data_IF_303895207949
#
_entry.id   IF_303895207949
#
_cell.length_a   1.000
_cell.length_b   1.000
_cell.length_c   1.000
_cell.angle_alpha   90.00
_cell.angle_beta   90.00
_cell.angle_gamma   90.00
#
_symmetry.space_group_name_H-M   'P 1'
#
loop_
_entity.id
_entity.type
_entity.pdbx_description
1 polymer ?
#
# COMPACT_ATOMS: atom_id res chain seq x y z
N UNK A 1 -6.52 -10.84 16.19
CA UNK A 1 -6.40 -9.51 15.65
C UNK A 1 -7.25 -9.19 14.56
N UNK A 2 -7.60 -8.16 13.84
CA UNK A 2 -8.93 -8.20 12.74
C UNK A 2 -7.98 -6.72 12.12
N UNK A 3 -7.50 -6.44 11.01
CA UNK A 3 -7.39 -5.52 10.04
C UNK A 3 -8.25 -5.34 8.86
N UNK A 4 -8.80 -3.87 8.78
CA UNK A 4 -9.95 -3.30 7.71
C UNK A 4 -8.57 -3.39 6.66
N UNK A 5 -9.66 -3.27 5.66
CA UNK A 5 -8.38 -2.85 4.31
C UNK A 5 -9.43 -1.85 3.42
N UNK A 6 -9.45 -0.83 2.98
CA UNK A 6 -9.78 -0.10 2.18
C UNK A 6 -9.14 0.17 0.92
N UNK A 7 -9.34 -0.30 -0.48
CA UNK A 7 -9.07 -0.34 -1.69
C UNK A 7 -9.65 -1.13 -2.80
N UNK A 8 -9.93 -0.66 -4.07
CA UNK A 8 -10.47 -1.52 -5.07
C UNK A 8 -9.74 -2.69 -5.35
N UNK A 9 -10.01 -3.95 -6.12
CA UNK A 9 -9.15 -4.73 -6.60
C UNK A 9 -8.75 -3.70 -7.71
N UNK A 10 -8.13 -4.70 -8.55
CA UNK A 10 -7.49 -4.25 -10.02
C UNK A 10 -7.21 -5.26 -11.15
N UNK A 11 -6.98 -5.07 -12.24
CA UNK A 11 -6.99 -5.79 -12.94
C UNK A 11 -5.35 -4.51 -13.89
N UNK A 12 -4.50 -4.93 -13.99
CA UNK A 12 -3.15 -4.17 -14.20
C UNK A 12 -2.81 -5.20 -15.39
N UNK A 13 -3.05 -4.50 -16.33
CA UNK A 13 -2.23 -4.32 -17.87
C UNK A 13 -1.27 -4.50 -18.33
N UNK A 14 -0.18 -5.52 -17.86
CA UNK A 14 1.54 -4.97 -18.04
C UNK A 14 1.88 -5.15 -19.35
N UNK A 15 2.26 -4.25 -20.09
CA UNK A 15 3.41 -4.07 -21.31
C UNK A 15 4.42 -4.19 -21.23
N UNK A 16 5.15 -5.16 -21.43
CA UNK A 16 6.67 -5.15 -21.71
C UNK A 16 7.19 -5.63 -23.21
N UNK A 17 7.47 -4.55 -23.76
CA UNK A 17 7.81 -4.89 -25.63
C UNK A 17 6.23 -5.47 -26.01
N UNK A 18 6.72 -6.93 -27.21
CA UNK A 18 5.23 -6.91 -27.63
C UNK A 18 4.03 -7.77 -26.57
N UNK A 19 5.03 -8.08 -25.51
CA UNK A 19 3.99 -9.04 -24.67
C UNK A 19 2.78 -8.27 -23.51
N UNK A 20 1.83 -8.67 -23.24
CA UNK A 20 0.89 -7.35 -22.72
C UNK A 20 0.28 -9.07 -21.39
N UNK A 21 0.23 -8.85 -20.59
CA UNK A 21 0.08 -9.69 -19.23
C UNK A 21 -1.16 -8.87 -18.78
N UNK A 22 -2.31 -9.47 -18.10
CA UNK A 22 -3.49 -9.45 -17.41
C UNK A 22 -3.17 -9.60 -15.59
N UNK A 23 -2.70 -8.70 -15.01
CA UNK A 23 -2.27 -9.53 -13.56
C UNK A 23 -3.22 -8.77 -12.84
N UNK A 24 -4.23 -9.94 -12.28
CA UNK A 24 -5.25 -9.01 -11.40
C UNK A 24 -4.89 -9.24 -9.74
N UNK A 25 -4.92 -8.11 -9.00
CA UNK A 25 -4.62 -7.37 -7.58
C UNK A 25 -5.02 -6.56 -6.98
N UNK A 26 -4.01 -5.04 -7.23
CA UNK A 26 -4.02 -4.05 -6.50
C UNK A 26 -3.50 -3.83 -4.63
N UNK A 27 -4.00 -2.80 -3.87
CA UNK A 27 -3.40 -2.96 -2.62
C UNK A 27 -4.77 -3.97 -2.24
N UNK A 28 -5.80 -3.89 -2.43
CA UNK A 28 -6.95 -5.34 -2.22
C UNK A 28 -6.30 -6.41 -2.05
N UNK A 29 -5.78 -7.08 -3.06
CA UNK A 29 -5.49 -8.38 -2.92
C UNK A 29 -4.43 -8.55 -2.32
N UNK A 30 -3.27 -7.53 -2.02
CA UNK A 30 -1.49 -7.58 -1.84
C UNK A 30 -1.41 -7.58 -0.26
N UNK A 31 -2.35 -6.02 0.45
CA UNK A 31 -2.88 -5.93 1.79
C UNK A 31 -3.26 -7.44 2.44
N UNK A 32 -4.52 -7.69 1.97
CA UNK A 32 -5.35 -8.63 2.44
C UNK A 32 -4.38 -10.11 2.13
N UNK A 33 -4.19 -10.61 1.32
CA UNK A 33 -3.11 -11.43 1.48
C UNK A 33 -1.81 -11.57 2.72
N UNK A 34 -1.25 -10.33 2.24
CA UNK A 34 -0.14 -10.23 3.72
C UNK A 34 -0.76 -10.21 4.84
N UNK A 35 -1.55 -10.00 5.11
CA UNK A 35 -2.33 -9.67 6.30
C UNK A 35 -2.96 -11.16 7.00
N UNK A 36 -3.33 -11.80 6.19
CA UNK A 36 -3.78 -13.42 5.96
C UNK A 36 -2.93 -14.19 6.56
N UNK A 37 -1.39 -13.95 5.77
CA UNK A 37 -0.50 -14.92 6.02
C UNK A 37 0.15 -14.47 7.46
N UNK A 38 0.12 -13.32 7.58
CA UNK A 38 0.92 -12.96 8.93
C UNK A 38 -0.54 -13.72 10.25
N UNK A 39 -1.69 -14.20 9.47
CA UNK A 39 -2.37 -14.71 10.68
C UNK A 39 -3.39 -13.69 11.43
N UNK A 40 -3.69 -12.40 10.42
CA UNK A 40 -5.08 -11.29 10.78
C UNK A 40 -6.20 -11.75 9.85
N UNK A 41 -7.47 -11.64 11.03
CA UNK A 41 -8.90 -11.72 10.56
C UNK A 41 -8.42 -10.35 9.77
N UNK A 42 -9.24 -10.65 8.21
CA UNK A 42 -9.18 -9.83 7.27
C UNK A 42 -10.95 -9.27 6.74
N UNK A 43 -10.75 -7.51 6.61
CA UNK A 43 -12.41 -7.34 6.55
C UNK A 43 -11.84 -6.52 5.15
N UNK A 44 -11.94 -6.43 4.04
CA UNK A 44 -11.37 -6.17 2.64
C UNK A 44 -13.02 -5.03 2.28
N UNK A 45 -13.54 -3.62 2.45
CA UNK A 45 -14.05 -2.97 1.79
C UNK A 45 -12.99 -2.54 0.57
N UNK A 46 -14.03 -2.93 -0.54
CA UNK A 46 -13.31 -3.00 -1.78
C UNK A 46 -14.55 -2.96 -2.85
N UNK A 47 -14.79 -2.46 -4.20
CA UNK A 47 -15.54 -2.81 -5.32
C UNK A 47 -14.43 -3.69 -6.67
N UNK A 48 -15.60 -4.54 -6.99
CA UNK A 48 -14.61 -5.08 -8.36
C UNK A 48 -15.80 -5.40 -9.13
N UNK A 49 -15.35 -5.61 -10.54
CA UNK A 49 -16.95 -5.74 -11.45
C UNK A 49 -16.65 -7.59 -11.78
N UNK A 50 -17.87 -8.25 -12.54
CA UNK A 50 -17.93 -9.17 -12.36
C UNK A 50 -16.71 -10.08 -13.43
N UNK A 51 -16.06 -9.31 -14.18
CA UNK A 51 -14.95 -9.68 -14.58
C UNK A 51 -13.39 -9.44 -14.07
N UNK A 52 -13.67 -9.95 -12.48
CA UNK A 52 -12.71 -9.86 -11.14
C UNK A 52 -12.63 -11.36 -11.28
N UNK A 53 -11.28 -11.97 -11.36
CA UNK A 53 -11.42 -13.23 -11.80
C UNK A 53 -10.75 -13.88 -10.32
N UNK A 54 -10.48 -13.18 -9.15
CA UNK A 54 -9.70 -13.66 -7.93
C UNK A 54 -10.56 -13.81 -6.94
N UNK A 55 -12.19 -13.22 -6.89
CA UNK A 55 -12.92 -13.72 -6.09
C UNK A 55 -13.07 -14.44 -5.39
N UNK A 56 -13.10 -16.10 -6.04
CA UNK A 56 -13.43 -16.90 -4.69
C UNK A 56 -12.13 -17.81 -4.47
N UNK A 57 -10.69 -17.31 -4.94
CA UNK A 57 -9.48 -17.29 -4.41
C UNK A 57 -9.87 -16.56 -2.89
N UNK A 58 -9.83 -15.34 -2.73
CA UNK A 58 -9.79 -14.42 -1.61
C UNK A 58 -10.90 -15.01 -0.58
N UNK A 59 -12.05 -15.44 -1.21
CA UNK A 59 -13.24 -16.26 -0.15
C UNK A 59 -12.36 -17.62 0.50
N UNK A 60 -12.04 -18.57 -0.21
CA UNK A 60 -11.03 -19.94 0.37
C UNK A 60 -10.08 -19.40 0.89
N UNK A 61 -9.50 -17.79 0.82
CA UNK A 61 -8.44 -17.40 1.97
C UNK A 61 -8.89 -16.85 3.59
N UNK A 62 -10.24 -16.62 3.49
CA UNK A 62 -11.04 -15.98 4.15
C UNK A 62 -11.15 -14.94 4.17
N UNK A 63 -10.62 -13.61 3.23
CA UNK A 63 -10.79 -12.56 3.26
C UNK A 63 -12.20 -12.32 3.11
N UNK A 64 -12.67 -11.80 4.05
CA UNK A 64 -14.21 -11.18 4.06
C UNK A 64 -14.46 -10.06 3.33
N UNK A 65 -15.50 -10.08 2.11
CA UNK A 65 -15.57 -8.84 1.50
C UNK A 65 -17.32 -8.90 1.99
N UNK A 66 -17.40 -7.43 1.92
CA UNK A 66 -19.11 -7.16 2.01
C UNK A 66 -19.39 -6.06 1.04
N UNK A 67 -20.29 -5.77 0.15
CA UNK A 67 -21.04 -5.13 -1.01
C UNK A 67 -20.03 -4.73 -1.94
N UNK A 68 -18.84 -6.02 -2.11
CA UNK A 68 -18.08 -5.59 -3.31
C UNK A 68 -18.20 -5.73 -4.68
N UNK A 69 -19.29 -6.48 -4.99
CA UNK A 69 -19.59 -6.78 -6.39
C UNK A 69 -20.34 -5.20 -6.57
N UNK A 70 -19.71 -4.16 -7.73
CA UNK A 70 -20.31 -3.63 -9.03
C UNK A 70 -20.82 -4.33 -9.87
N UNK A 71 -21.93 -3.14 -10.70
CA UNK A 71 -21.99 -3.33 -11.95
C UNK A 71 -21.06 -2.46 -13.24
N UNK A 72 -20.05 -1.67 -13.00
CA UNK A 72 -19.58 -1.22 -13.38
C UNK A 72 -18.58 -2.45 -13.28
N UNK A 73 -17.46 -2.72 -14.15
CA UNK A 73 -15.95 -3.53 -14.56
C UNK A 73 -14.95 -3.27 -13.33
N UNK A 74 -14.11 -4.10 -13.28
CA UNK A 74 -13.13 -3.69 -12.33
C UNK A 74 -12.12 -2.66 -12.50
N UNK A 75 -11.64 -1.64 -11.76
CA UNK A 75 -10.61 -0.67 -11.89
C UNK A 75 -9.42 -1.43 -12.95
N UNK A 76 -8.83 -0.20 -14.15
CA UNK A 76 -8.30 -1.44 -14.74
C UNK A 76 -6.97 -0.22 -15.16
N UNK A 77 -6.11 -0.63 -15.12
CA UNK A 77 -4.27 0.22 -15.16
C UNK A 77 -3.85 -0.54 -16.62
N UNK A 78 -3.48 0.19 -17.27
CA UNK A 78 -2.10 -0.54 -17.99
C UNK A 78 -0.60 0.36 -17.97
N UNK A 79 0.18 -0.73 -17.28
CA UNK A 79 1.42 -0.31 -17.15
C UNK A 79 2.37 -0.55 -18.26
N UNK A 80 3.06 0.38 -18.81
CA UNK A 80 3.83 0.30 -19.99
C UNK A 80 5.35 0.64 -19.35
N UNK A 81 6.00 -0.73 -19.32
CA UNK A 81 7.64 -0.62 -19.12
C UNK A 81 8.96 -0.24 -20.06
N UNK A 82 8.96 0.92 -19.50
CA UNK A 82 10.53 1.00 -20.85
C UNK A 82 11.57 0.96 -19.65
N UNK A 83 12.75 -0.32 -20.15
CA UNK A 83 14.16 0.41 -19.53
C UNK A 83 14.28 0.81 -18.18
N UNK A 84 13.78 1.63 -17.42
CA UNK A 84 14.46 2.26 -16.85
C UNK A 84 12.30 3.29 -15.91
N UNK A 85 11.30 3.27 -17.19
CA UNK A 85 10.62 4.21 -16.84
C UNK A 85 9.54 3.05 -16.88
N UNK A 86 8.76 3.87 -15.83
CA UNK A 86 7.10 3.09 -15.91
C UNK A 86 6.13 4.06 -15.94
N UNK A 87 5.43 3.96 -16.95
CA UNK A 87 4.00 4.65 -17.08
C UNK A 87 2.62 4.15 -16.68
N UNK A 88 1.94 4.49 -16.26
CA UNK A 88 0.71 4.04 -15.40
C UNK A 88 -0.69 5.02 -16.63
N UNK A 89 -1.22 4.34 -16.76
CA UNK A 89 -2.75 4.75 -17.52
C UNK A 89 -3.97 4.15 -17.08
N UNK A 90 -4.79 4.89 -16.82
CA UNK A 90 -6.41 4.33 -16.44
C UNK A 90 -7.18 4.37 -17.30
N UNK A 91 -7.59 3.16 -17.38
CA UNK A 91 -8.65 2.47 -18.90
C UNK A 91 -9.50 2.39 -17.72
N UNK A 92 -10.01 1.77 -16.82
CA UNK A 92 -11.31 1.69 -16.09
C UNK A 92 -11.24 2.32 -15.14
N UNK A 93 -12.77 2.81 -14.02
CA UNK A 93 -12.57 2.66 -12.65
C UNK A 93 -13.72 2.29 -12.57
N UNK A 94 -13.86 1.72 -11.60
CA UNK A 94 -15.17 1.00 -10.87
C UNK A 94 -15.97 2.01 -9.84
N UNK A 95 -17.35 1.44 -9.23
CA UNK A 95 -17.82 2.47 -8.60
C UNK A 95 -16.98 3.23 -7.64
N UNK A 96 -17.66 4.15 -6.84
CA UNK A 96 -16.38 4.77 -5.33
C UNK A 96 -17.16 3.85 -4.09
N UNK A 97 -16.47 3.91 -3.26
CA UNK A 97 -16.26 2.70 -2.08
C UNK A 97 -17.13 3.59 -1.33
N UNK A 98 -17.75 2.20 -0.36
CA UNK A 98 -18.51 2.76 1.02
C UNK A 98 -18.32 2.33 1.76
N UNK A 99 -18.57 2.88 3.26
CA UNK A 99 -18.14 2.71 4.76
C UNK A 99 -18.38 1.43 5.46
N UNK A 100 -17.78 0.64 5.72
CA UNK A 100 -18.50 -0.75 5.77
C UNK A 100 -18.35 -0.56 7.56
N UNK A 101 -19.02 -0.74 8.83
CA UNK A 101 -19.12 -0.41 10.16
C UNK A 101 -19.05 -2.06 10.69
N UNK A 102 -17.08 -1.89 10.79
CA UNK A 102 -16.45 -3.61 11.61
C UNK A 102 -15.46 -2.79 12.38
N UNK A 103 -15.61 -3.77 13.46
CA UNK A 103 -14.87 -3.47 14.73
C UNK A 103 -13.12 -4.12 14.37
N UNK A 104 -12.65 -2.68 13.49
CA UNK A 104 -11.25 -3.49 13.49
C UNK A 104 -9.92 -2.89 14.41
N UNK A 105 -9.12 -3.52 14.93
CA UNK A 105 -7.80 -2.95 15.39
C UNK A 105 -7.11 -2.01 14.58
N UNK A 106 -7.20 -2.14 13.67
CA UNK A 106 -6.73 -1.30 12.73
C UNK A 106 -6.84 -1.05 11.41
N UNK A 107 -6.69 0.08 10.70
CA UNK A 107 -7.53 -0.03 9.34
C UNK A 107 -6.11 0.12 8.07
N UNK A 108 -5.95 -0.33 7.17
CA UNK A 108 -5.07 0.06 5.94
C UNK A 108 -5.88 1.24 5.05
N UNK A 109 -5.65 1.98 4.49
CA UNK A 109 -6.62 2.85 3.48
C UNK A 109 -5.49 3.19 2.40
N UNK A 110 -5.19 2.49 1.47
CA UNK A 110 -4.82 2.12 -0.02
C UNK A 110 -5.52 2.32 -1.34
N UNK A 111 -6.03 3.86 -1.66
CA UNK A 111 -6.69 4.04 -2.62
C UNK A 111 -6.06 4.18 -3.80
N UNK A 112 -6.76 3.06 -4.95
CA UNK A 112 -5.54 3.06 -6.42
C UNK A 112 -6.11 4.10 -6.89
N UNK A 113 -7.22 4.81 -7.33
CA UNK A 113 -7.33 6.18 -8.03
C UNK A 113 -9.31 6.64 -7.62
N UNK A 114 -8.97 7.84 -6.68
CA UNK A 114 -10.11 8.62 -6.31
C UNK A 114 -11.55 7.64 -5.74
N UNK A 115 -11.13 6.58 -5.30
CA UNK A 115 -12.56 5.48 -5.31
C UNK A 115 -13.02 6.17 -3.81
N UNK A 116 -12.10 7.03 -2.70
CA UNK A 116 -12.28 7.30 -1.40
C UNK A 116 -13.13 9.01 -1.50
N UNK A 117 -13.93 8.87 -1.00
CA UNK A 117 -14.65 10.53 -0.58
C UNK A 117 -13.90 11.02 0.36
N UNK A 118 -13.39 11.92 0.66
CA UNK A 118 -13.40 13.04 1.88
C UNK A 118 -13.83 12.34 2.81
N UNK A 119 -15.32 12.30 3.29
CA UNK A 119 -16.44 11.85 3.76
C UNK A 119 -16.16 10.48 4.33
N UNK A 120 -15.82 9.66 3.83
CA UNK A 120 -15.32 8.40 3.78
C UNK A 120 -13.87 8.33 4.46
N UNK A 121 -13.08 8.90 3.98
CA UNK A 121 -11.49 8.69 4.65
C UNK A 121 -12.01 9.31 5.78
N UNK A 122 -12.66 10.06 6.26
CA UNK A 122 -13.23 10.88 7.72
C UNK A 122 -13.73 9.71 8.55
N UNK A 123 -14.98 9.18 8.03
CA UNK A 123 -15.46 7.96 8.78
C UNK A 123 -14.34 6.78 9.09
N UNK A 124 -13.99 6.58 8.28
CA UNK A 124 -12.72 5.27 7.88
C UNK A 124 -11.71 5.70 9.36
N UNK A 125 -11.35 6.97 9.23
CA UNK A 125 -9.59 7.59 9.95
C UNK A 125 -10.81 7.31 11.72
N UNK A 126 -12.05 7.46 11.29
CA UNK A 126 -12.59 7.60 13.01
C UNK A 126 -13.02 6.37 13.63
N UNK A 127 -12.91 5.20 13.05
CA UNK A 127 -13.53 3.33 13.02
C UNK A 127 -12.72 3.18 14.00
N UNK A 128 -11.29 3.23 13.84
CA UNK A 128 -10.48 2.45 14.96
C UNK A 128 -9.10 3.48 15.09
N UNK A 129 -8.50 2.68 16.39
CA UNK A 129 -7.20 3.75 16.82
C UNK A 129 -6.13 3.61 16.43
N UNK A 130 -5.83 2.60 15.27
CA UNK A 130 -4.53 2.94 14.39
C UNK A 130 -5.28 2.81 12.52
N UNK A 131 -5.04 3.93 11.78
CA UNK A 131 -5.09 3.89 10.51
C UNK A 131 -3.27 4.28 9.65
N UNK A 132 -3.42 3.17 8.97
CA UNK A 132 -2.06 3.56 8.07
C UNK A 132 -2.71 3.87 6.79
N UNK A 133 -2.18 4.92 6.02
CA UNK A 133 -2.72 5.43 5.08
C UNK A 133 -1.66 5.28 3.80
N UNK A 134 -1.81 4.61 2.55
CA UNK A 134 -0.78 4.91 1.94
C UNK A 134 -1.42 5.68 0.10
N UNK A 135 -1.16 7.01 0.23
CA UNK A 135 -2.29 8.37 -0.35
C UNK A 135 -2.15 7.77 -1.89
N UNK A 136 -1.26 7.05 -2.74
CA UNK A 136 -1.71 7.63 -3.71
C UNK A 136 -2.90 7.51 -5.21
N UNK A 137 -3.70 6.92 -4.31
CA UNK A 137 -4.95 7.26 -5.51
C UNK A 137 -5.58 8.11 -4.90
N UNK A 138 -5.51 9.13 -3.87
CA UNK A 138 -5.64 10.60 -3.51
C UNK A 138 -5.28 11.17 -4.59
N UNK A 139 -4.13 11.15 -4.68
CA UNK A 139 -2.91 12.25 -5.39
C UNK A 139 -3.19 11.70 -7.35
N UNK A 140 -3.17 11.32 -7.21
CA UNK A 140 -3.71 10.77 -8.85
C UNK A 140 -4.53 11.55 -9.52
N UNK A 141 -4.52 11.81 -11.02
CA UNK A 141 -5.14 12.36 -11.65
C UNK A 141 -4.55 11.77 -13.04
N UNK A 142 -5.09 12.06 -14.20
CA UNK A 142 -4.94 11.76 -15.38
C UNK A 142 -4.98 13.02 -16.73
N UNK A 143 -4.32 13.05 -17.58
CA UNK A 143 -4.50 13.83 -18.29
C UNK A 143 -5.13 13.44 -19.41
N UNK A 144 -5.60 14.01 -20.84
CA UNK A 144 -6.03 14.00 -22.00
C UNK A 144 -6.07 12.12 -22.50
N UNK A 145 -4.76 11.86 -22.56
CA UNK A 145 -4.40 10.46 -22.87
C UNK A 145 -4.41 9.53 -21.46
N UNK A 146 -5.33 9.57 -20.70
CA UNK A 146 -5.21 8.70 -19.42
C UNK A 146 -4.26 8.30 -19.06
N UNK A 147 -3.03 8.62 -18.97
CA UNK A 147 -1.88 8.78 -18.63
C UNK A 147 -2.10 9.69 -17.15
N UNK A 148 -1.85 8.76 -16.41
CA UNK A 148 -1.77 8.91 -14.78
C UNK A 148 -0.74 9.83 -14.52
N UNK A 149 -0.86 11.09 -13.97
CA UNK A 149 -0.17 12.54 -13.26
C UNK A 149 -0.57 12.40 -11.56
N UNK A 150 0.45 13.00 -11.18
CA UNK A 150 0.72 13.22 -10.02
C UNK A 150 -0.32 14.91 -9.31
N UNK A 151 -1.24 15.16 -9.15
CA UNK A 151 -1.53 16.55 -8.42
C UNK A 151 -1.22 16.76 -6.55
N UNK A 152 -1.24 18.08 -6.81
CA UNK A 152 -1.16 18.44 -5.31
C UNK A 152 -2.41 18.58 -4.70
N UNK A 153 -2.59 18.29 -3.65
CA UNK A 153 -4.06 18.29 -2.89
C UNK A 153 -3.77 18.70 -1.61
N UNK A 154 -4.65 18.90 -0.88
CA UNK A 154 -4.41 18.92 0.56
C UNK A 154 -5.14 18.48 1.43
N UNK A 155 -4.93 17.17 1.60
CA UNK A 155 -5.65 15.99 2.41
C UNK A 155 -5.26 16.43 3.76
N UNK A 156 -6.43 16.28 4.96
CA UNK A 156 -7.45 16.24 5.97
C UNK A 156 -6.00 14.87 6.49
N UNK A 157 -5.49 14.83 7.45
CA UNK A 157 -4.90 13.92 7.97
C UNK A 157 -4.44 13.98 9.63
N UNK A 158 -5.19 14.57 9.45
CA UNK A 158 -5.66 14.05 11.20
C UNK A 158 -6.32 12.33 11.28
N UNK A 159 -5.64 12.04 12.69
CA UNK A 159 -6.26 10.48 12.86
C UNK A 159 -5.48 9.52 12.45
N UNK A 160 -4.51 10.09 11.28
CA UNK A 160 -3.44 8.69 10.40
C UNK A 160 -2.71 8.75 11.57
N UNK A 161 -2.53 7.35 11.69
CA UNK A 161 -1.01 6.83 12.56
C UNK A 161 -0.18 7.02 12.04
N UNK A 162 -0.07 6.28 11.28
CA UNK A 162 1.25 6.11 10.39
C UNK A 162 1.01 6.67 8.32
N UNK A 163 1.85 6.93 8.02
CA UNK A 163 1.98 7.18 6.43
C UNK A 163 3.02 6.61 5.44
N UNK A 164 2.45 6.16 4.72
CA UNK A 164 3.48 5.48 3.43
C UNK A 164 3.13 6.27 1.73
N UNK A 165 4.86 6.82 2.01
CA UNK A 165 4.93 7.96 0.76
C UNK A 165 6.21 7.41 -0.17
N UNK A 166 5.71 7.75 -1.47
CA UNK A 166 7.39 8.00 -2.04
C UNK A 166 7.65 9.58 -2.11
N UNK A 167 9.08 9.98 -2.94
CA UNK A 167 9.39 11.33 -3.28
C UNK A 167 8.62 12.29 -3.46
N UNK A 168 7.92 11.97 -4.55
CA UNK A 168 7.25 12.07 -5.30
C UNK A 168 5.47 12.79 -4.91
N UNK A 169 5.36 11.69 -4.13
CA UNK A 169 3.56 11.71 -3.16
C UNK A 169 3.93 12.41 -2.03
N UNK A 170 5.18 12.73 -1.05
CA UNK A 170 5.60 13.69 -0.55
C UNK A 170 5.68 15.25 -0.92
N UNK A 171 5.97 15.72 -2.16
CA UNK A 171 6.08 17.25 -2.63
C UNK A 171 4.03 17.35 -2.69
N UNK A 172 3.53 16.24 -3.58
CA UNK A 172 2.42 16.53 -4.07
C UNK A 172 1.71 16.68 -2.74
N UNK A 173 1.85 15.94 -1.54
CA UNK A 173 0.53 16.40 -0.13
C UNK A 173 1.75 17.64 0.42
N UNK A 174 2.94 17.97 0.33
CA UNK A 174 3.61 19.62 0.92
C UNK A 174 3.68 20.12 0.56
N UNK A 175 4.13 19.81 -1.05
CA UNK A 175 4.78 20.96 -1.89
C UNK A 175 6.36 21.08 -0.96
N UNK A 176 6.77 20.38 -0.92
CA UNK A 176 8.09 20.27 -0.39
C UNK A 176 8.94 18.69 0.14
N UNK A 177 10.65 18.97 -0.36
CA UNK A 177 10.79 17.58 -0.61
C UNK A 177 11.98 17.30 0.49
N UNK A 178 12.30 16.00 1.00
CA UNK A 178 12.90 15.60 1.83
C UNK A 178 12.88 15.60 3.10
N UNK A 179 13.29 15.82 4.45
CA UNK A 179 13.17 15.80 5.49
C UNK A 179 12.17 17.40 5.98
N UNK A 180 12.33 18.15 5.55
CA UNK A 180 11.42 19.41 5.58
C UNK A 180 10.14 18.76 5.26
N UNK A 181 9.65 18.01 4.46
CA UNK A 181 8.38 17.16 3.90
C UNK A 181 7.78 16.47 4.82
N UNK A 182 8.77 15.45 5.05
CA UNK A 182 8.60 14.55 6.77
C UNK A 182 8.02 15.30 7.83
N UNK A 183 8.93 16.39 8.16
CA UNK A 183 8.19 17.01 9.43
C UNK A 183 7.45 17.72 9.38
N UNK A 184 6.86 17.77 7.91
CA UNK A 184 5.37 18.64 7.98
C UNK A 184 4.10 17.86 7.93
N UNK A 185 4.74 16.61 7.78
CA UNK A 185 3.82 15.58 7.94
C UNK A 185 3.55 15.24 9.62
N UNK A 186 4.53 14.91 9.82
CA UNK A 186 4.41 15.21 11.27
C UNK A 186 4.00 15.93 12.03
N UNK A 187 4.38 17.33 11.61
CA UNK A 187 3.48 18.34 12.57
C UNK A 187 1.60 18.46 12.43
N UNK A 188 1.71 17.69 10.93
CA UNK A 188 0.03 17.30 10.87
C UNK A 188 -0.57 16.41 11.83
N UNK A 189 0.14 15.81 12.69
CA UNK A 189 -0.32 14.62 13.81
C UNK A 189 0.41 13.01 13.16
N UNK A 190 0.99 12.77 12.11
CA UNK A 190 1.23 11.65 11.96
C UNK A 190 2.46 11.29 12.78
N UNK A 191 2.41 10.12 13.74
CA UNK A 191 3.40 9.57 14.13
C UNK A 191 4.28 8.61 13.64
N UNK A 192 4.21 8.09 12.51
CA UNK A 192 4.95 7.25 12.06
C UNK A 192 5.01 8.03 10.25
N UNK A 193 6.04 8.68 9.78
CA UNK A 193 6.18 8.82 8.84
C UNK A 193 7.33 7.97 7.49
N UNK A 194 6.73 7.19 6.73
CA UNK A 194 7.29 6.60 6.16
C UNK A 194 7.84 6.47 4.84
N UNK A 195 9.57 7.08 4.35
CA UNK A 195 9.50 7.03 3.38
C UNK A 195 10.25 6.16 2.36
N UNK A 196 9.50 5.60 1.32
CA UNK A 196 9.98 4.64 0.19
C UNK A 196 10.89 5.30 -1.03
N UNK A 197 12.26 4.96 -0.92
CA UNK A 197 12.68 5.75 -2.03
C UNK A 197 13.43 4.74 -3.07
N UNK A 198 13.02 3.64 -3.85
CA UNK A 198 13.42 2.35 -4.40
C UNK A 198 14.01 1.53 -3.48
N UNK A 199 14.98 1.81 -2.81
CA UNK A 199 15.60 0.37 -2.35
C UNK A 199 15.62 0.85 -0.99
N UNK A 200 16.26 2.15 -0.44
CA UNK A 200 15.98 3.21 0.68
C UNK A 200 15.13 2.86 1.10
N UNK A 201 14.47 2.87 2.51
CA UNK A 201 13.22 2.99 3.20
C UNK A 201 13.53 3.79 4.57
N UNK A 202 12.98 4.82 5.25
CA UNK A 202 12.89 5.65 5.94
C UNK A 202 11.68 5.87 6.55
N UNK A 203 11.98 5.80 8.16
CA UNK A 203 11.03 5.98 8.61
C UNK A 203 11.42 7.18 9.85
N UNK A 204 10.46 8.57 9.91
CA UNK A 204 10.28 9.37 10.76
C UNK A 204 9.86 9.04 12.01
N UNK A 205 10.45 9.16 13.28
CA UNK A 205 9.46 9.30 14.63
C UNK A 205 9.93 9.90 15.20
N UNK A 206 9.12 10.89 15.73
CA UNK A 206 9.63 11.91 16.69
C UNK A 206 11.02 12.89 16.15
N UNK A 207 12.28 12.80 16.53
CA UNK A 207 12.64 13.62 16.40
C UNK A 207 14.21 12.76 15.10
N UNK A 208 13.55 11.39 14.99
CA UNK A 208 15.06 10.34 14.84
C UNK A 208 14.06 9.55 13.27
N UNK A 209 15.26 9.62 12.32
CA UNK A 209 14.84 8.81 11.28
C UNK A 209 15.80 7.79 11.14
N UNK A 210 14.98 6.49 11.03
CA UNK A 210 15.62 5.47 11.28
C UNK A 210 15.22 4.75 9.71
N UNK A 211 16.47 4.23 9.28
CA UNK A 211 16.37 3.82 7.70
C UNK A 211 16.90 2.43 7.60
N UNK A 212 16.27 1.34 7.02
CA UNK A 212 16.99 0.04 6.36
C UNK A 212 17.09 0.37 4.62
N UNK A 213 17.97 -0.50 4.04
CA UNK A 213 18.22 -0.55 2.31
C UNK A 213 17.95 -2.11 2.41
N UNK A 214 17.13 -1.99 1.19
CA UNK A 214 16.91 -3.59 0.59
C UNK A 214 18.10 -3.54 -0.25
N UNK A 215 18.80 -4.98 -0.69
CA UNK A 215 19.76 -5.37 -1.37
C UNK A 215 19.09 -5.34 -2.68
N UNK A 216 20.91 -5.09 -3.54
CA UNK A 216 19.94 -4.77 -4.99
C UNK A 216 19.78 -6.38 -5.21
N UNK A 217 18.49 -6.23 -5.71
CA UNK A 217 17.85 -7.74 -6.47
C UNK A 217 17.85 -7.14 -8.18
N UNK A 218 17.81 -8.19 -8.79
CA UNK A 218 17.26 -8.55 -9.61
C UNK A 218 15.48 -8.29 -9.74
N UNK A 219 15.02 -7.02 -10.68
CA UNK A 219 13.94 -6.34 -10.40
C UNK A 219 12.97 -7.58 -11.34
N UNK A 220 11.83 -8.04 -10.99
CA UNK A 220 11.65 -9.21 -12.08
C UNK A 220 9.97 -8.36 -12.30
N UNK A 221 9.32 -7.72 -11.37
CA UNK A 221 8.00 -7.36 -10.92
C UNK A 221 7.76 -6.86 -9.34
N UNK A 222 7.88 -5.46 -9.26
CA UNK A 222 7.94 -4.25 -8.10
C UNK A 222 6.24 -4.23 -7.97
N UNK A 223 5.33 -4.46 -8.80
CA UNK A 223 3.81 -4.17 -8.82
C UNK A 223 3.40 -4.62 -7.40
N UNK A 224 2.84 -4.33 -6.43
CA UNK A 224 2.33 -4.49 -4.69
C UNK A 224 3.62 -4.57 -3.73
N UNK A 225 4.40 -4.67 -4.31
CA UNK A 225 5.82 -4.32 -2.99
C UNK A 225 5.35 -3.88 -1.99
N UNK A 226 4.91 -2.03 -2.02
CA UNK A 226 4.36 -1.13 -1.36
C UNK A 226 3.21 -1.36 -0.33
N UNK A 227 2.57 -2.23 -1.49
CA UNK A 227 1.18 -2.58 -0.49
C UNK A 227 1.81 -3.92 0.76
N UNK A 228 2.48 -5.06 -0.22
CA UNK A 228 2.68 -6.04 1.42
C UNK A 228 3.64 -5.06 2.19
N UNK A 229 4.41 -4.42 1.94
CA UNK A 229 5.05 -3.29 2.94
C UNK A 229 4.14 -2.86 4.22
N UNK A 230 3.68 -2.33 3.58
CA UNK A 230 1.69 -1.25 4.35
C UNK A 230 1.55 -2.46 4.97
N UNK A 231 1.01 -3.61 5.07
CA UNK A 231 -0.03 -4.57 5.73
C UNK A 231 0.88 -5.25 6.69
N UNK A 232 2.34 -5.62 6.48
CA UNK A 232 3.65 -6.17 7.17
C UNK A 232 3.26 -4.73 8.52
N UNK A 233 3.97 -3.72 8.05
CA UNK A 233 4.16 -2.60 8.90
C UNK A 233 2.93 -2.33 9.99
N UNK A 234 1.42 -2.14 9.07
CA UNK A 234 0.11 -2.12 9.94
C UNK A 234 0.26 -3.63 11.05
N UNK A 235 0.22 -4.90 10.08
CA UNK A 235 -0.10 -6.13 11.27
C UNK A 235 0.92 -5.84 12.69
N UNK A 236 2.24 -5.61 11.87
CA UNK A 236 3.55 -5.66 13.16
C UNK A 236 3.28 -4.32 14.08
N UNK A 237 2.71 -3.20 13.44
CA UNK A 237 2.51 -2.13 14.72
C UNK A 237 1.34 -2.90 16.00
N UNK A 238 -0.08 -3.10 15.20
CA UNK A 238 -1.05 -3.93 15.86
C UNK A 238 -0.18 -4.90 16.81
N UNK A 239 0.56 -5.79 16.58
CA UNK A 239 0.99 -7.20 17.54
C UNK A 239 1.96 -6.35 18.29
N UNK A 240 2.75 -5.73 18.05
CA UNK A 240 4.13 -5.85 18.78
C UNK A 240 4.52 -4.06 19.62
N UNK A 241 3.62 -3.56 18.31
CA UNK A 241 3.42 -2.14 18.69
C UNK A 241 4.87 -1.32 19.43
N UNK A 242 5.76 -1.64 18.36
CA UNK A 242 7.19 -1.33 17.99
C UNK A 242 7.02 -1.11 16.60
N UNK A 243 7.82 0.20 16.00
CA UNK A 243 8.45 0.98 15.36
C UNK A 243 8.90 0.09 14.63
N UNK A 244 10.19 -0.29 15.23
CA UNK A 244 11.47 -0.50 14.67
C UNK A 244 11.33 -1.99 14.47
N UNK A 245 10.30 -2.96 14.87
CA UNK A 245 10.13 -4.17 14.49
C UNK A 245 9.32 -4.25 13.39
N UNK A 246 7.94 -3.11 13.19
CA UNK A 246 7.37 -2.61 12.02
C UNK A 246 8.25 -2.58 11.06
N UNK A 247 9.52 -1.76 11.17
CA UNK A 247 9.96 -1.06 9.62
C UNK A 247 10.62 -2.36 9.15
N UNK A 248 10.78 -3.20 9.88
CA UNK A 248 12.35 -3.87 9.88
C UNK A 248 11.72 -4.88 9.24
N UNK A 249 10.74 -5.82 9.61
CA UNK A 249 9.38 -6.72 9.36
C UNK A 249 8.96 -6.57 7.73
N UNK A 250 8.73 -5.22 7.78
CA UNK A 250 8.13 -4.41 6.81
C UNK A 250 8.78 -4.46 5.52
N UNK A 251 10.33 -3.98 5.71
CA UNK A 251 10.95 -4.39 5.08
C UNK A 251 11.83 -5.65 4.75
N UNK A 252 11.50 -6.69 5.37
CA UNK A 252 11.86 -8.41 5.51
C UNK A 252 10.80 -8.56 4.11
N UNK A 253 9.36 -8.53 4.62
CA UNK A 253 8.48 -9.08 3.24
C UNK A 253 8.75 -8.21 2.02
N UNK A 254 8.71 -7.01 2.11
CA UNK A 254 9.18 -6.48 0.49
C UNK A 254 10.61 -7.53 -0.31
N UNK A 255 11.74 -7.47 0.60
CA UNK A 255 12.80 -8.42 0.16
C UNK A 255 12.17 -10.10 -0.46
N UNK A 256 11.59 -11.09 0.77
CA UNK A 256 11.11 -11.54 0.43
C UNK A 256 9.95 -11.49 -0.70
N UNK A 257 9.23 -10.87 -1.05
CA UNK A 257 8.40 -11.10 -2.09
C UNK A 257 9.08 -10.78 -3.47
N UNK A 258 10.45 -9.78 -3.55
CA UNK A 258 11.46 -9.49 -4.40
C UNK A 258 11.83 -10.75 -4.98
N UNK A 259 12.53 -11.23 -4.16
CA UNK A 259 12.96 -12.88 -3.72
C UNK A 259 12.66 -13.33 -4.67
N UNK A 260 11.26 -13.88 -4.80
CA UNK A 260 10.52 -15.38 -5.65
C UNK A 260 10.45 -14.94 -6.83
N UNK A 261 10.58 -14.06 -7.13
CA UNK A 261 10.71 -13.60 -8.77
C UNK A 261 9.41 -14.09 -9.85
N UNK A 262 8.20 -14.01 -8.64
CA UNK A 262 6.78 -14.23 -9.16
C UNK A 262 6.03 -13.28 -9.73
N UNK A 263 5.21 -13.13 -10.59
CA UNK A 263 4.24 -12.55 -10.36
C UNK A 263 3.19 -12.02 -9.73
N UNK A 264 2.49 -11.29 -9.84
CA UNK A 264 1.05 -10.78 -9.34
C UNK A 264 0.90 -11.06 -7.58
N UNK A 265 -0.07 -11.68 -7.33
CA UNK A 265 -0.55 -11.75 -5.99
C UNK A 265 0.50 -13.10 -5.17
N UNK A 266 1.16 -14.37 -6.62
CA UNK A 266 1.91 -15.27 -5.92
C UNK A 266 3.28 -14.73 -4.92
N UNK A 267 3.84 -13.63 -5.28
CA UNK A 267 4.69 -13.24 -4.86
C UNK A 267 4.73 -12.65 -2.83
N UNK A 268 3.45 -12.50 -2.87
CA UNK A 268 3.08 -12.45 -1.31
C UNK A 268 3.57 -13.44 -0.10
N UNK A 269 4.29 -13.03 0.67
CA UNK A 269 5.94 -13.93 1.46
C UNK A 269 4.53 -14.91 2.72
N UNK A 270 5.19 -15.87 2.90
CA UNK A 270 4.60 -16.67 4.32
C UNK A 270 5.35 -16.28 4.95
N UNK A 271 4.61 -15.95 6.15
CA UNK A 271 4.91 -15.49 7.65
C UNK A 271 6.84 -15.98 7.74
N UNK A 272 7.15 -17.08 7.59
CA UNK A 272 8.45 -17.43 8.06
C UNK A 272 9.49 -16.63 7.22
N UNK A 273 9.23 -16.23 6.02
CA UNK A 273 10.48 -15.63 5.24
C UNK A 273 10.61 -14.13 5.94
N UNK A 274 9.09 -13.15 6.24
CA UNK A 274 8.74 -12.21 6.44
C UNK A 274 9.87 -12.24 7.93
N UNK A 275 10.27 -13.20 8.77
CA UNK A 275 10.42 -13.36 10.13
C UNK A 275 11.81 -13.10 9.96
N UNK A 276 12.47 -14.13 9.16
CA UNK A 276 14.05 -14.59 8.85
C UNK A 276 14.89 -12.89 8.56
N UNK A 277 14.01 -12.42 6.79
CA UNK A 277 14.71 -11.56 6.54
C UNK A 277 14.20 -9.61 7.93
N UNK A 278 13.10 -10.31 8.29
CA UNK A 278 12.53 -8.72 9.50
C UNK A 278 14.07 -8.88 10.42
N UNK A 279 13.94 -10.37 10.63
CA UNK A 279 15.79 -10.20 11.89
C UNK A 279 16.88 -9.52 11.69
N UNK A 280 17.04 -9.94 10.24
CA UNK A 280 18.67 -9.21 9.67
C UNK A 280 18.15 -7.67 9.01
N UNK A 281 17.32 -7.19 9.22
CA UNK A 281 16.72 -5.92 8.68
C UNK A 281 16.48 -4.80 10.34
N UNK A 282 16.43 -5.71 11.41
CA UNK A 282 16.53 -4.95 12.60
C UNK A 282 17.51 -5.20 13.24
N UNK A 283 18.66 -5.62 13.12
CA UNK A 283 19.93 -5.71 13.31
C UNK A 283 20.60 -4.71 12.36
N UNK A 284 20.17 -4.19 11.24
CA UNK A 284 21.00 -3.74 10.29
C UNK A 284 20.50 -1.74 10.47
N UNK A 285 19.72 -2.19 11.60
CA UNK A 285 18.96 -0.07 11.18
C UNK A 285 19.99 0.59 11.59
N UNK A 286 19.98 1.93 10.93
CA UNK A 286 20.49 2.66 11.52
C UNK A 286 19.55 4.12 11.31
N UNK A 287 20.09 5.06 12.60
CA UNK A 287 19.64 6.22 12.75
C UNK A 287 19.88 7.51 12.31
N UNK A 288 19.49 8.39 12.53
CA UNK A 288 19.69 9.90 12.53
C UNK A 288 19.09 10.36 13.36
N UNK A 289 19.68 11.62 13.68
CA UNK A 289 18.67 12.88 14.31
C UNK A 289 18.53 13.72 13.20
N UNK A 290 17.28 14.34 13.28
CA UNK A 290 16.77 15.62 12.53
C UNK A 290 16.37 17.13 12.88
#
# INVERSE_FOLDING_TARGET
MKVGIYSHCTIDSIVHGDNVYDVPGGPACYCSLTARNQKFNVTLSTKYGIDFPLIDFLEQNKISMKNGLSNDNTTRFKIVLSNSDRELFIQNRCEPMEFIDEDNDGVIISPVYDEITDELFKKIKQSTNFTLLDPQGFLRNHNSDNKILLKQIKLELDGVSAIKISPDELFSLTGVSDDAGLLLLQKNGIENVILTNKQDISLLVKDKIYSIRLPNLELFDTTGIGDIFCATFCCTMLREKDFLWALSFAGGAAQAALETKKFGIEKVPRKGAVENNGSYFYNMLKFRQI
#
